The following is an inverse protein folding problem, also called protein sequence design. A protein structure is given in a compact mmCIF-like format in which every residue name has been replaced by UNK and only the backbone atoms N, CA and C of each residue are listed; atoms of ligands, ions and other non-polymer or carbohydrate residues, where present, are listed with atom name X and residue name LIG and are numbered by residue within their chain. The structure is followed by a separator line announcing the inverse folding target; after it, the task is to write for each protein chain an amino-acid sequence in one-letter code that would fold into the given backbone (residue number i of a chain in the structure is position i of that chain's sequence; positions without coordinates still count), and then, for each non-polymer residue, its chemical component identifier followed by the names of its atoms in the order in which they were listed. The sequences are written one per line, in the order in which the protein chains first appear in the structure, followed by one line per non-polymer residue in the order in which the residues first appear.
data_IF_964531057982
#
_entry.id   IF_964531057982
#
_cell.length_a   1.000
_cell.length_b   1.000
_cell.length_c   1.000
_cell.angle_alpha   90.00
_cell.angle_beta   90.00
_cell.angle_gamma   90.00
#
_symmetry.space_group_name_H-M   'P 1'
#
loop_
_entity.id
_entity.type
_entity.pdbx_description
1 polymer ?
#
# COMPACT_ATOMS: atom_id res chain seq x y z
N UNK A 1 2.82 -3.07 -10.42
CA UNK A 1 1.70 -1.95 -10.36
C UNK A 1 0.30 -1.89 -10.00
N UNK A 2 0.27 -0.80 -8.98
CA UNK A 2 -1.58 -1.23 -8.45
C UNK A 2 -2.07 -0.42 -9.62
N UNK A 3 -3.22 -0.84 -9.75
CA UNK A 3 -4.08 -0.47 -11.05
C UNK A 3 -5.79 -1.05 -10.97
N UNK A 4 -7.15 -0.16 -11.38
CA UNK A 4 -8.05 -1.07 -11.47
C UNK A 4 -7.69 -1.28 -12.89
N UNK A 5 -9.90 -2.04 -13.22
CA UNK A 5 -9.58 -2.55 -14.53
C UNK A 5 -9.76 -1.38 -15.25
N UNK A 6 -10.32 -0.22 -15.61
CA UNK A 6 -10.42 0.39 -16.24
C UNK A 6 -9.14 1.11 -17.01
N UNK A 7 -8.36 1.60 -15.69
CA UNK A 7 -6.86 1.85 -16.17
C UNK A 7 -5.83 0.68 -16.75
N UNK A 8 -6.31 -0.17 -16.49
CA UNK A 8 -5.59 -1.46 -16.89
C UNK A 8 -6.57 -2.16 -18.73
N UNK A 9 -7.29 -1.39 -19.01
CA UNK A 9 -7.53 -1.87 -20.10
C UNK A 9 -7.35 -0.73 -21.44
N UNK A 10 -7.06 0.33 -20.54
CA UNK A 10 -6.29 1.59 -21.51
C UNK A 10 -4.63 2.09 -21.11
N UNK A 11 -4.00 1.45 -20.78
CA UNK A 11 -2.69 1.36 -20.24
C UNK A 11 -2.09 0.16 -20.87
N UNK A 12 -1.75 0.07 -22.03
CA UNK A 12 -0.41 -1.41 -22.92
C UNK A 12 0.33 -1.49 -21.87
N UNK A 13 0.62 -2.88 -21.88
CA UNK A 13 2.20 -3.58 -20.62
C UNK A 13 3.26 -3.11 -20.26
N UNK A 14 3.01 -1.99 -19.18
CA UNK A 14 4.86 -1.95 -18.79
C UNK A 14 4.39 -2.21 -17.15
N UNK A 15 4.41 -3.34 -16.53
CA UNK A 15 4.72 -3.84 -15.52
C UNK A 15 4.74 -5.38 -15.63
N UNK A 16 6.28 -5.98 -14.25
CA UNK A 16 6.56 -6.87 -14.54
C UNK A 16 5.61 -7.87 -13.62
N UNK A 17 4.99 -7.47 -12.73
CA UNK A 17 4.00 -7.75 -11.48
C UNK A 17 2.89 -6.49 -11.37
N UNK A 18 1.27 -7.08 -11.09
CA UNK A 18 0.16 -6.29 -11.12
C UNK A 18 -0.62 -7.00 -10.08
N UNK A 19 -1.49 -5.73 -9.37
CA UNK A 19 -2.36 -6.19 -8.40
C UNK A 19 -3.43 -5.45 -8.73
N UNK A 20 -4.56 -5.94 -9.14
CA UNK A 20 -5.73 -5.63 -8.91
C UNK A 20 -6.57 -4.86 -8.12
N UNK A 21 -6.61 -3.51 -7.98
CA UNK A 21 -7.37 -2.83 -6.62
C UNK A 21 -9.05 -2.18 -7.57
N UNK A 22 -9.83 -2.57 -6.95
CA UNK A 22 -11.48 -2.68 -7.09
C UNK A 22 -11.87 -1.43 -7.32
N UNK A 23 -12.21 -0.81 -8.32
CA UNK A 23 -12.74 0.35 -9.27
C UNK A 23 -13.67 0.76 -8.30
N UNK A 24 -13.31 2.43 -7.92
CA UNK A 24 -13.98 2.67 -6.82
C UNK A 24 -14.45 4.40 -7.36
N UNK A 25 -15.11 5.08 -6.87
CA UNK A 25 -15.55 6.54 -6.97
C UNK A 25 -13.73 7.34 -6.75
N UNK A 26 -13.74 8.14 -7.96
CA UNK A 26 -12.11 9.04 -7.58
C UNK A 26 -11.81 9.38 -6.14
N UNK A 27 -12.88 10.13 -5.63
CA UNK A 27 -13.06 10.16 -4.10
C UNK A 27 -12.57 9.43 -3.27
N UNK A 28 -12.33 8.28 -3.54
CA UNK A 28 -12.48 7.16 -2.63
C UNK A 28 -10.63 6.20 -2.80
N UNK A 29 -10.64 5.92 -4.05
CA UNK A 29 -9.77 5.50 -4.56
C UNK A 29 -8.40 5.71 -3.78
N UNK A 30 -7.56 6.86 -3.71
CA UNK A 30 -6.81 6.48 -2.88
C UNK A 30 -6.04 6.28 -1.49
N UNK A 31 -8.02 5.42 -0.87
CA UNK A 31 -8.07 5.08 0.42
C UNK A 31 -7.50 3.17 0.16
N UNK A 32 -8.16 3.08 -1.03
CA UNK A 32 -7.97 1.73 -1.57
C UNK A 32 -7.19 1.27 -2.16
N UNK A 33 -5.95 2.59 -2.85
CA UNK A 33 -4.58 2.38 -3.17
C UNK A 33 -3.59 1.95 -1.71
N UNK A 34 -4.26 2.92 -0.87
CA UNK A 34 -3.17 2.76 0.09
C UNK A 34 -2.94 1.14 0.68
N UNK A 35 -3.96 1.06 1.09
CA UNK A 35 -4.20 -1.05 1.39
C UNK A 35 -3.27 -1.83 0.91
N UNK A 36 -3.09 -1.99 -0.56
CA UNK A 36 -2.12 -2.74 -0.46
C UNK A 36 -0.32 -2.45 -0.66
N UNK A 37 -0.36 -0.92 -0.35
CA UNK A 37 0.72 -0.78 0.20
C UNK A 37 1.17 -1.20 1.26
N UNK A 38 0.07 -0.52 2.69
CA UNK A 38 0.11 -1.17 3.97
C UNK A 38 0.57 -2.86 4.10
N UNK A 39 0.27 -3.40 3.27
CA UNK A 39 0.00 -5.08 3.71
C UNK A 39 1.38 -4.96 2.74
N UNK A 40 2.32 -4.66 1.97
CA UNK A 40 3.48 -4.78 1.45
C UNK A 40 4.40 -4.33 2.55
N UNK A 41 4.48 -3.27 2.97
CA UNK A 41 4.98 -3.14 4.36
C UNK A 41 4.72 -3.82 5.68
N UNK A 42 3.66 -4.27 6.12
CA UNK A 42 3.56 -5.33 6.84
C UNK A 42 3.88 -6.66 6.29
N UNK A 43 4.02 -7.47 5.36
CA UNK A 43 4.45 -8.13 5.06
C UNK A 43 6.03 -8.53 4.99
N UNK A 44 6.42 -7.72 4.89
CA UNK A 44 8.17 -6.70 4.41
C UNK A 44 8.91 -6.68 5.80
N UNK A 45 8.06 -6.16 6.73
CA UNK A 45 8.57 -6.03 8.21
C UNK A 45 8.62 -7.35 9.15
N UNK A 46 7.51 -8.51 8.79
CA UNK A 46 7.57 -9.72 9.27
C UNK A 46 8.31 -10.46 9.37
N UNK A 47 8.90 -10.52 7.45
CA UNK A 47 9.86 -10.93 6.68
C UNK A 47 11.19 -10.76 7.19
N UNK A 48 11.44 -9.52 7.46
CA UNK A 48 12.37 -8.65 8.18
C UNK A 48 12.87 -9.49 9.77
N UNK A 49 11.56 -10.07 10.37
CA UNK A 49 11.64 -10.07 11.59
C UNK A 49 11.88 -9.05 12.41
N UNK A 50 11.55 -7.88 11.78
CA UNK A 50 11.30 -6.64 12.31
C UNK A 50 10.06 -6.63 13.66
N UNK A 51 10.14 -5.61 14.74
CA UNK A 51 8.80 -5.24 15.12
C UNK A 51 7.74 -4.53 14.81
N UNK A 52 6.68 -4.91 14.51
CA UNK A 52 6.07 -4.15 13.17
C UNK A 52 4.61 -2.97 14.11
N UNK A 53 4.95 -4.00 15.34
CA UNK A 53 3.46 -2.83 16.35
C UNK A 53 4.62 -1.92 17.18
N UNK A 54 6.08 -1.97 17.30
CA UNK A 54 6.75 -0.79 18.09
C UNK A 54 8.13 -0.56 16.99
N UNK A 55 7.97 -0.28 16.25
CA UNK A 55 9.30 0.14 15.14
C UNK A 55 10.49 0.96 15.83
N UNK A 56 11.50 0.81 15.86
CA UNK A 56 12.96 1.26 16.37
C UNK A 56 12.31 3.26 16.21
N UNK A 57 12.82 3.72 17.01
CA UNK A 57 13.10 5.25 17.14
C UNK A 57 11.76 5.70 16.90
N UNK A 58 11.13 5.29 16.48
CA UNK A 58 9.16 5.72 16.60
C UNK A 58 8.51 5.91 17.83
N UNK A 59 7.64 6.75 18.37
CA UNK A 59 6.51 6.94 19.29
C UNK A 59 4.57 6.78 18.75
N UNK A 60 4.21 6.40 19.34
CA UNK A 60 2.50 6.42 18.61
C UNK A 60 2.34 8.10 18.63
N UNK A 61 2.57 8.62 19.69
CA UNK A 61 2.48 9.85 19.46
C UNK A 61 3.73 10.47 20.12
N UNK A 62 4.25 12.07 19.44
CA UNK A 62 5.61 13.06 20.02
C UNK A 62 4.61 14.02 20.45
N UNK A 63 4.83 13.52 21.97
CA UNK A 63 3.66 15.06 23.18
C UNK A 63 5.06 15.56 23.66
N UNK A 64 6.17 15.55 23.54
CA UNK A 64 7.32 16.44 24.30
C UNK A 64 8.07 17.24 22.85
N UNK A 65 7.95 18.35 23.49
CA UNK A 65 8.61 19.79 22.64
C UNK A 65 10.20 19.85 22.40
#
# INVERSE_FOLDING_TARGET
LLTDDTALAENGHRAFRRIRVPQAHAFISPLLYAIPVQLIAYHAAVFMGTDVDQPRNLAKSVTVE
#
